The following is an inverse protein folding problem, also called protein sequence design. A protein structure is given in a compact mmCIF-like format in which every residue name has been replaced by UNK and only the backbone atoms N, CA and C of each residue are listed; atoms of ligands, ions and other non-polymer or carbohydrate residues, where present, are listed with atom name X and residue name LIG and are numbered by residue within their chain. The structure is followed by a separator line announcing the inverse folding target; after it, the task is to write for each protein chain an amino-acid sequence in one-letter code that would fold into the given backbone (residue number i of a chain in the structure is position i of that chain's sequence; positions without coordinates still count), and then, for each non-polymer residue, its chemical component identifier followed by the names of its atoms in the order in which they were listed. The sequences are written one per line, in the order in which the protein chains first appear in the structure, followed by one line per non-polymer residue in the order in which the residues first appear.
data_IF_718570680662
#
_entry.id   IF_718570680662
#
_cell.length_a   1.000
_cell.length_b   1.000
_cell.length_c   1.000
_cell.angle_alpha   90.00
_cell.angle_beta   90.00
_cell.angle_gamma   90.00
#
_symmetry.space_group_name_H-M   'P 1'
#
loop_
_entity.id
_entity.type
_entity.pdbx_description
1 polymer ?
#
# COMPACT_ATOMS: atom_id res chain seq x y z
N UNK A 1 34.39 21.93 -16.50
CA UNK A 1 33.60 20.94 -15.59
C UNK A 1 32.84 20.05 -16.35
N UNK A 2 32.93 18.93 -15.79
CA UNK A 2 32.02 17.74 -16.05
C UNK A 2 30.68 17.46 -15.86
N UNK A 3 29.88 17.36 -16.84
CA UNK A 3 28.59 17.06 -16.55
C UNK A 3 28.86 16.20 -15.66
N UNK A 4 27.84 15.77 -14.53
CA UNK A 4 27.94 14.25 -13.75
C UNK A 4 26.92 13.98 -14.91
N UNK A 5 27.51 12.28 -15.33
CA UNK A 5 26.34 11.41 -15.99
C UNK A 5 24.87 11.24 -15.29
N UNK A 6 24.02 11.84 -15.81
CA UNK A 6 22.70 11.76 -15.50
C UNK A 6 22.20 9.99 -14.85
N UNK A 7 21.52 10.31 -14.09
CA UNK A 7 20.85 9.35 -13.33
C UNK A 7 19.51 9.23 -14.29
N UNK A 8 19.53 9.49 -15.43
CA UNK A 8 18.91 9.47 -16.82
C UNK A 8 18.21 7.64 -16.97
N UNK A 9 18.38 6.74 -16.54
CA UNK A 9 18.03 5.31 -16.60
C UNK A 9 16.75 5.29 -15.87
N UNK A 10 16.69 5.27 -14.91
CA UNK A 10 16.11 5.04 -13.68
C UNK A 10 14.91 5.37 -13.92
N UNK A 11 14.38 6.61 -14.04
CA UNK A 11 13.09 6.84 -14.45
C UNK A 11 12.53 7.20 -15.29
N UNK A 12 13.54 6.97 -16.53
CA UNK A 12 12.94 6.43 -17.47
C UNK A 12 12.44 5.46 -17.80
N UNK A 13 13.25 4.51 -17.22
CA UNK A 13 12.81 2.60 -17.16
C UNK A 13 11.41 2.62 -16.44
N UNK A 14 11.32 3.41 -15.60
CA UNK A 14 10.59 3.08 -14.57
C UNK A 14 9.19 3.82 -15.20
N UNK A 15 9.20 5.15 -16.07
CA UNK A 15 8.42 5.38 -16.71
C UNK A 15 7.62 4.77 -18.15
N UNK A 16 8.61 4.08 -18.40
CA UNK A 16 8.06 2.84 -19.37
C UNK A 16 7.06 1.62 -18.74
N UNK A 17 7.21 1.28 -17.62
CA UNK A 17 6.59 0.50 -16.73
C UNK A 17 5.01 1.09 -16.20
N UNK A 18 5.34 2.29 -15.58
CA UNK A 18 4.11 3.49 -15.43
C UNK A 18 3.41 3.68 -16.66
N UNK A 19 3.36 3.84 -17.57
CA UNK A 19 3.01 4.02 -18.98
C UNK A 19 2.34 2.95 -19.57
N UNK A 20 3.25 1.61 -19.22
CA UNK A 20 2.36 0.72 -19.37
C UNK A 20 0.85 0.05 -18.50
N UNK A 21 1.42 0.28 -16.79
CA UNK A 21 0.10 0.36 -15.97
C UNK A 21 -1.07 1.31 -16.24
N UNK A 22 -0.33 2.50 -16.97
CA UNK A 22 -1.17 3.25 -17.38
C UNK A 22 -2.25 3.24 -18.27
N UNK A 23 -1.76 2.13 -19.76
CA UNK A 23 -2.64 1.74 -20.62
C UNK A 23 -3.82 0.70 -20.45
N UNK A 24 -3.74 0.12 -18.80
CA UNK A 24 -4.89 -0.70 -18.38
C UNK A 24 -6.23 -0.33 -18.40
N UNK A 25 -5.89 1.18 -17.91
CA UNK A 25 -7.16 2.09 -17.83
C UNK A 25 -8.04 2.39 -19.05
N UNK A 26 -7.38 2.27 -19.96
CA UNK A 26 -7.60 2.23 -21.70
C UNK A 26 -8.22 0.78 -22.04
N UNK A 27 -7.67 -0.38 -21.28
CA UNK A 27 -7.86 -1.87 -21.71
C UNK A 27 -9.33 -2.24 -20.91
N UNK A 28 -9.09 -1.61 -19.58
CA UNK A 28 -10.45 -1.60 -18.92
C UNK A 28 -11.44 -0.82 -19.59
N UNK A 29 -11.83 -0.08 -19.80
CA UNK A 29 -12.90 0.82 -20.35
C UNK A 29 -13.44 0.30 -21.99
N UNK A 30 -12.43 -0.37 -22.81
CA UNK A 30 -12.76 -1.11 -23.83
C UNK A 30 -13.15 -2.48 -23.29
N UNK A 31 -13.05 -3.20 -22.54
CA UNK A 31 -13.49 -4.63 -22.23
C UNK A 31 -11.93 -5.79 -22.21
N UNK A 32 -11.19 -5.36 -22.49
CA UNK A 32 -10.17 -6.43 -23.00
C UNK A 32 -9.31 -6.94 -22.14
N UNK A 33 -9.97 -8.20 -21.53
CA UNK A 33 -9.64 -8.96 -20.06
C UNK A 33 -8.30 -9.91 -20.65
N UNK A 34 -8.00 -9.99 -21.80
CA UNK A 34 -6.48 -11.10 -22.36
C UNK A 34 -5.63 -9.88 -22.04
N UNK A 35 -5.30 -8.64 -22.77
CA UNK A 35 -3.96 -8.11 -22.72
C UNK A 35 -3.97 -7.22 -21.23
N UNK A 36 -5.27 -7.30 -20.04
CA UNK A 36 -5.18 -6.34 -19.25
C UNK A 36 -4.41 -7.54 -18.13
N UNK A 37 -4.47 -8.86 -18.22
CA UNK A 37 -4.10 -9.47 -17.20
C UNK A 37 -3.14 -9.79 -17.69
N UNK A 38 -2.71 -9.78 -18.78
CA UNK A 38 -0.70 -9.70 -19.55
C UNK A 38 0.05 -8.62 -18.81
N UNK A 39 -0.98 -7.48 -19.29
CA UNK A 39 -0.03 -6.62 -18.34
C UNK A 39 0.23 -6.16 -16.83
N UNK A 40 -0.79 -7.07 -16.21
CA UNK A 40 -0.72 -7.17 -14.78
C UNK A 40 0.00 -8.17 -14.34
N UNK A 41 0.08 -9.48 -14.88
CA UNK A 41 1.44 -10.27 -14.34
C UNK A 41 2.72 -10.19 -15.37
N UNK A 42 2.69 -9.31 -16.23
CA UNK A 42 3.99 -8.70 -16.10
C UNK A 42 4.46 -7.76 -15.29
N UNK A 43 3.93 -6.61 -14.76
CA UNK A 43 4.52 -5.85 -14.25
C UNK A 43 4.63 -6.54 -12.39
N UNK A 44 3.83 -7.48 -12.07
CA UNK A 44 3.91 -8.33 -10.92
C UNK A 44 5.10 -9.22 -11.10
N UNK A 45 5.39 -9.68 -12.19
CA UNK A 45 6.52 -10.63 -12.40
C UNK A 45 7.86 -10.00 -12.44
N UNK A 46 7.84 -8.88 -13.29
CA UNK A 46 8.94 -7.96 -12.82
C UNK A 46 9.36 -7.22 -11.33
N UNK A 47 8.17 -7.14 -10.81
CA UNK A 47 8.31 -6.63 -9.53
C UNK A 47 8.62 -7.43 -8.18
N UNK A 48 8.81 -9.11 -8.54
CA UNK A 48 8.83 -10.43 -8.23
C UNK A 48 10.49 -10.31 -8.44
N UNK A 49 10.63 -10.49 -9.76
CA UNK A 49 12.16 -10.52 -10.43
C UNK A 49 13.23 -9.90 -9.66
N UNK A 50 12.77 -8.74 -9.46
CA UNK A 50 13.70 -7.60 -8.80
C UNK A 50 14.10 -8.42 -7.79
N UNK A 51 13.58 -9.10 -6.92
CA UNK A 51 13.55 -9.68 -5.66
C UNK A 51 14.75 -10.60 -5.76
N UNK A 52 15.05 -11.45 -6.37
CA UNK A 52 15.30 -12.74 -6.61
C UNK A 52 16.75 -12.78 -7.47
N UNK A 53 16.77 -11.71 -8.17
CA UNK A 53 18.13 -11.86 -8.94
C UNK A 53 19.61 -10.83 -8.66
N UNK A 54 20.33 -11.53 -8.66
CA UNK A 54 21.71 -11.02 -8.47
C UNK A 54 22.41 -10.21 -9.56
N UNK A 55 21.71 -9.93 -10.94
CA UNK A 55 22.34 -9.78 -11.96
C UNK A 55 21.56 -8.78 -12.45
N UNK A 56 22.54 -7.45 -12.78
CA UNK A 56 21.84 -6.65 -13.91
C UNK A 56 20.68 -5.32 -12.33
N UNK A 57 20.36 -5.43 -11.39
CA UNK A 57 20.21 -5.08 -9.93
C UNK A 57 19.83 -3.70 -10.71
N UNK A 58 19.64 -2.77 -11.37
CA UNK A 58 19.84 -1.52 -11.17
C UNK A 58 18.61 -1.41 -12.83
N UNK A 59 18.47 -2.01 -13.84
CA UNK A 59 17.84 -2.12 -15.13
C UNK A 59 16.38 -2.80 -14.26
N UNK A 60 16.51 -3.84 -13.50
CA UNK A 60 15.46 -4.61 -12.87
C UNK A 60 14.62 -3.85 -11.95
N UNK A 61 15.62 -3.18 -10.91
CA UNK A 61 14.92 -2.08 -9.84
C UNK A 61 14.22 -0.85 -9.84
N UNK A 62 14.89 -0.35 -11.54
CA UNK A 62 14.04 1.04 -11.97
C UNK A 62 12.63 0.73 -12.79
N UNK A 63 12.78 -0.92 -13.43
CA UNK A 63 11.52 -1.12 -13.78
C UNK A 63 10.50 -1.39 -12.44
N UNK A 64 10.80 -1.95 -11.62
CA UNK A 64 10.15 -2.69 -10.85
C UNK A 64 9.83 -1.24 -10.04
N UNK A 65 10.18 0.07 -10.20
CA UNK A 65 10.15 0.80 -9.07
C UNK A 65 8.50 1.05 -9.89
N UNK A 66 8.59 1.44 -11.23
CA UNK A 66 7.56 1.90 -11.74
C UNK A 66 6.59 0.76 -12.07
N UNK A 67 6.73 -0.65 -12.17
CA UNK A 67 5.48 -1.49 -11.90
C UNK A 67 4.67 -1.45 -10.62
N UNK A 68 5.48 -1.13 -9.12
CA UNK A 68 4.84 -1.19 -7.98
C UNK A 68 4.14 0.19 -7.38
N UNK A 69 4.19 1.38 -8.37
CA UNK A 69 3.33 2.47 -8.73
C UNK A 69 2.37 2.12 -9.48
N UNK A 70 3.04 0.98 -10.46
CA UNK A 70 1.41 1.10 -11.46
C UNK A 70 0.59 -0.02 -10.42
N UNK A 71 0.93 -0.69 -9.99
CA UNK A 71 0.56 -2.19 -9.45
C UNK A 71 -1.05 -1.87 -8.88
N UNK A 72 -1.54 -0.73 -8.05
CA UNK A 72 -3.07 -0.10 -7.68
C UNK A 72 -3.74 0.01 -8.85
N UNK A 73 -2.82 0.31 -10.08
CA UNK A 73 -3.88 0.62 -11.27
C UNK A 73 -4.69 -0.69 -12.05
N UNK A 74 -3.59 -1.46 -11.92
CA UNK A 74 -3.91 -2.61 -12.99
C UNK A 74 -4.96 -3.61 -11.75
N UNK A 75 -4.74 -3.68 -10.08
CA UNK A 75 -5.23 -4.27 -9.51
C UNK A 75 -7.16 -3.73 -9.91
N UNK A 76 -7.23 -2.13 -9.83
CA UNK A 76 -8.30 -1.67 -9.58
C UNK A 76 -8.89 -2.02 -10.92
N UNK A 77 -8.49 -1.71 -12.50
CA UNK A 77 -9.15 -2.54 -13.68
C UNK A 77 -9.26 -3.97 -13.67
N UNK A 78 -8.47 -5.08 -12.88
CA UNK A 78 -8.36 -6.60 -12.66
C UNK A 78 -10.01 -6.96 -11.86
N UNK A 79 -9.66 -6.05 -10.71
CA UNK A 79 -11.10 -6.29 -9.86
C UNK A 79 -12.66 -5.82 -10.49
N UNK A 80 -12.86 -4.49 -11.23
CA UNK A 80 -13.91 -4.43 -11.51
C UNK A 80 -14.42 -5.07 -12.95
N UNK A 81 -13.14 -5.81 -13.67
CA UNK A 81 -13.55 -6.66 -14.82
C UNK A 81 -13.99 -8.25 -14.07
N UNK A 82 -13.84 -8.41 -12.57
CA UNK A 82 -13.79 -9.76 -12.41
C UNK A 82 -13.26 -10.91 -12.60
N UNK A 83 -11.58 -10.37 -12.64
CA UNK A 83 -10.47 -10.97 -13.07
C UNK A 83 -10.28 -12.47 -11.76
N UNK A 84 -10.28 -13.81 -12.14
CA UNK A 84 -10.15 -14.43 -11.61
C UNK A 84 -9.23 -14.44 -9.62
N UNK A 85 -10.03 -15.31 -9.06
CA UNK A 85 -9.43 -14.69 -7.52
C UNK A 85 -8.25 -15.13 -7.19
N UNK A 86 -7.62 -16.05 -7.95
CA UNK A 86 -6.55 -17.28 -7.99
C UNK A 86 -5.07 -16.57 -8.00
N UNK A 87 -5.32 -15.02 -9.73
CA UNK A 87 -4.72 -14.36 -10.02
C UNK A 87 -3.83 -13.42 -8.60
N UNK A 88 -5.30 -12.92 -8.11
CA UNK A 88 -5.07 -12.12 -6.53
C UNK A 88 -4.58 -12.67 -5.26
N UNK A 89 -4.70 -14.09 -5.36
CA UNK A 89 -4.78 -14.79 -4.04
C UNK A 89 -2.87 -14.92 -3.82
N UNK A 90 -2.01 -15.05 -5.46
CA UNK A 90 -0.87 -15.17 -5.70
C UNK A 90 -0.06 -13.91 -5.55
N UNK A 91 -0.87 -13.22 -5.97
CA UNK A 91 -0.21 -11.24 -5.56
C UNK A 91 0.00 -11.18 -4.48
N UNK A 92 -1.06 -11.51 -3.50
CA UNK A 92 -1.19 -10.30 -2.38
C UNK A 92 -0.18 -11.36 -1.35
N UNK A 93 0.63 -12.93 -2.27
CA UNK A 93 1.52 -13.65 -1.04
C UNK A 93 2.46 -13.03 -1.78
N UNK A 94 2.81 -12.79 -2.90
CA UNK A 94 3.76 -12.39 -3.15
C UNK A 94 4.81 -10.94 -2.69
N UNK A 95 3.45 -10.04 -2.70
CA UNK A 95 3.55 -8.70 -2.26
C UNK A 95 3.89 -8.92 -0.61
N UNK A 96 3.71 -10.23 0.18
CA UNK A 96 3.64 -10.28 1.69
C UNK A 96 5.05 -10.49 2.03
N UNK A 97 5.61 -11.74 1.37
CA UNK A 97 6.69 -12.10 1.13
C UNK A 97 7.97 -11.07 0.90
N UNK A 98 7.53 -10.11 -0.14
CA UNK A 98 8.55 -9.43 -0.34
C UNK A 98 8.43 -8.29 0.97
N UNK A 99 7.31 -7.51 1.00
CA UNK A 99 7.45 -7.11 2.52
C UNK A 99 8.48 -7.44 3.34
N UNK A 100 8.26 -8.57 3.30
CA UNK A 100 8.76 -9.44 4.85
C UNK A 100 10.91 -9.29 4.48
N UNK A 101 10.91 -9.69 3.08
CA UNK A 101 12.23 -9.64 2.68
C UNK A 101 12.88 -8.20 2.34
N UNK A 102 12.28 -7.44 2.20
CA UNK A 102 12.53 -5.70 2.17
C UNK A 102 13.28 -5.51 3.51
N UNK A 103 12.69 -5.84 4.68
CA UNK A 103 13.38 -5.80 5.98
C UNK A 103 14.57 -6.85 6.15
N UNK A 104 15.11 -7.83 5.63
CA UNK A 104 16.04 -8.69 5.83
C UNK A 104 17.31 -8.13 4.64
N UNK A 105 17.07 -7.40 3.80
CA UNK A 105 18.37 -6.54 2.79
C UNK A 105 18.62 -5.53 3.47
N UNK A 106 19.52 -5.54 4.14
CA UNK A 106 20.55 -4.28 4.43
C UNK A 106 20.74 -2.94 3.16
N UNK A 107 21.30 -2.28 3.70
CA UNK A 107 21.52 -1.15 2.78
C UNK A 107 21.64 -1.13 1.70
N UNK A 108 20.56 -1.24 0.48
CA UNK A 108 20.47 -1.80 -0.60
C UNK A 108 20.82 -0.30 -1.33
N UNK A 109 21.30 -0.78 -2.96
CA UNK A 109 21.68 0.80 -3.71
C UNK A 109 20.82 1.32 -4.43
N UNK A 110 19.22 0.96 -3.94
CA UNK A 110 18.27 1.48 -4.75
C UNK A 110 17.11 1.98 -3.50
N UNK A 111 17.14 3.34 -3.18
CA UNK A 111 16.21 3.18 -1.73
C UNK A 111 14.74 3.97 -2.51
N UNK A 112 14.38 4.65 -4.01
CA UNK A 112 13.34 4.99 -4.23
C UNK A 112 12.66 3.65 -4.86
N UNK A 113 12.99 2.41 -4.90
CA UNK A 113 12.46 0.72 -5.11
C UNK A 113 11.70 0.70 -3.96
N UNK A 114 12.69 0.70 -3.06
CA UNK A 114 11.71 0.01 -1.99
C UNK A 114 10.61 0.69 -0.90
N UNK A 115 10.89 1.92 -1.08
CA UNK A 115 9.85 3.50 -1.03
C UNK A 115 8.57 2.99 -1.74
N UNK A 116 8.95 2.93 -3.15
CA UNK A 116 8.33 2.76 -4.16
C UNK A 116 7.09 1.19 -4.05
N UNK A 117 7.99 -0.03 -3.39
CA UNK A 117 6.89 -0.78 -3.07
C UNK A 117 6.24 -0.71 -1.53
N UNK A 118 6.60 0.03 -0.95
CA UNK A 118 6.08 0.28 0.27
C UNK A 118 4.87 1.01 -0.18
N UNK A 119 5.02 2.17 -0.25
CA UNK A 119 3.61 3.00 -1.19
C UNK A 119 2.69 1.31 -1.82
N UNK A 120 2.94 0.89 -2.87
CA UNK A 120 2.39 0.56 -4.11
C UNK A 120 1.74 -0.65 -3.27
N UNK A 121 2.67 -1.38 -2.71
CA UNK A 121 2.01 -2.36 -1.12
C UNK A 121 0.54 -2.20 -0.61
N UNK A 122 0.69 -0.97 0.14
CA UNK A 122 0.02 -0.15 0.67
C UNK A 122 -1.43 0.19 0.03
N UNK A 123 -1.03 0.72 -1.11
CA UNK A 123 -2.33 1.13 -2.39
C UNK A 123 -2.77 0.13 -2.24
N UNK A 124 -2.34 -1.20 -2.59
CA UNK A 124 -3.23 -2.41 -3.50
C UNK A 124 -4.02 -3.27 -2.16
N UNK A 125 -3.52 -2.73 -0.73
CA UNK A 125 -4.43 -3.12 0.26
C UNK A 125 -5.56 -2.63 0.34
N UNK A 126 -5.26 -0.84 0.02
CA UNK A 126 -6.71 -0.02 0.31
C UNK A 126 -7.26 -0.43 -0.87
N UNK A 127 -7.31 -0.62 -2.00
CA UNK A 127 -8.03 -0.63 -3.46
C UNK A 127 -8.68 -2.30 -2.92
N UNK A 128 -7.97 -3.21 -2.32
CA UNK A 128 -9.05 -4.47 -2.19
C UNK A 128 -9.83 -4.18 -1.05
N UNK A 129 -9.51 -3.87 0.09
CA UNK A 129 -10.41 -3.37 1.10
C UNK A 129 -11.59 -2.19 0.23
N UNK A 130 -11.11 -1.10 -0.45
CA UNK A 130 -11.99 -0.28 -0.52
C UNK A 130 -13.25 -0.72 -1.91
N UNK A 131 -12.74 -1.31 -2.48
CA UNK A 131 -13.64 -2.05 -3.43
C UNK A 131 -14.59 -3.03 -2.84
N UNK A 132 -14.33 -3.64 -1.98
CA UNK A 132 -15.37 -4.53 -0.99
C UNK A 132 -15.32 -5.70 -1.87
N UNK A 133 -14.95 -5.90 -2.70
CA UNK A 133 -15.05 -7.41 -3.92
C UNK A 133 -14.04 -8.51 -3.50
N UNK A 134 -12.97 -7.99 -2.59
CA UNK A 134 -12.06 -8.97 -2.52
C UNK A 134 -11.90 -9.31 -0.55
N UNK A 135 -12.22 -10.13 -0.59
CA UNK A 135 -12.02 -10.51 1.39
C UNK A 135 -10.24 -10.98 1.57
N UNK A 136 -9.88 -10.32 2.25
CA UNK A 136 -8.37 -10.30 2.74
C UNK A 136 -8.05 -11.29 4.20
N UNK A 137 -7.67 -12.16 4.12
CA UNK A 137 -7.60 -12.57 5.78
C UNK A 137 -6.53 -11.63 6.40
N UNK A 138 -7.31 -11.40 7.75
CA UNK A 138 -6.72 -10.65 8.99
C UNK A 138 -5.22 -10.47 9.06
N UNK A 139 -4.70 -11.72 9.19
CA UNK A 139 -3.08 -12.28 9.31
C UNK A 139 -2.76 -11.51 8.57
N UNK A 140 -2.61 -11.64 7.20
CA UNK A 140 -2.21 -11.56 6.03
C UNK A 140 -2.05 -9.40 6.05
N UNK A 141 -3.03 -8.91 6.27
CA UNK A 141 -3.07 -7.47 6.53
C UNK A 141 -1.99 -7.28 7.46
N UNK A 142 -2.22 -7.76 8.94
CA UNK A 142 -1.11 -7.46 9.77
C UNK A 142 0.32 -7.57 9.70
N UNK A 143 0.63 -9.13 8.72
CA UNK A 143 1.95 -9.16 8.48
C UNK A 143 2.58 -7.90 7.89
N UNK A 144 1.65 -7.22 6.85
CA UNK A 144 2.02 -6.35 5.63
C UNK A 144 2.17 -5.07 6.80
N UNK A 145 1.12 -4.71 7.76
CA UNK A 145 1.12 -3.67 8.67
C UNK A 145 2.36 -3.45 9.31
N UNK A 146 2.81 -4.82 10.02
CA UNK A 146 4.09 -4.94 10.75
C UNK A 146 5.23 -5.07 10.21
N UNK A 147 5.28 -5.22 9.20
CA UNK A 147 6.66 -4.79 7.97
C UNK A 147 6.72 -3.34 7.62
N UNK A 148 5.49 -2.81 7.52
CA UNK A 148 5.41 -1.49 7.20
C UNK A 148 5.81 -0.96 8.11
N UNK A 149 5.60 -0.55 9.39
CA UNK A 149 5.79 -0.27 10.85
C UNK A 149 7.58 -0.34 10.83
N UNK A 150 7.91 -1.27 10.87
CA UNK A 150 9.13 -1.60 11.09
C UNK A 150 10.45 -0.87 9.84
N UNK A 151 9.73 -0.54 8.58
CA UNK A 151 10.52 0.26 7.66
C UNK A 151 10.13 1.41 7.93
N UNK A 152 9.36 1.78 8.21
CA UNK A 152 8.79 3.80 8.78
C UNK A 152 9.63 3.87 9.74
N UNK A 153 10.38 2.90 10.74
CA UNK A 153 11.25 3.57 11.68
C UNK A 153 12.66 3.13 11.59
N UNK A 154 12.81 2.95 10.15
CA UNK A 154 14.08 2.24 9.66
C UNK A 154 15.41 4.08 9.60
N UNK A 155 15.75 4.11 10.46
CA UNK A 155 16.68 5.68 10.68
C UNK A 155 17.84 6.11 9.86
N UNK A 156 18.10 4.83 9.11
CA UNK A 156 19.11 4.81 8.01
C UNK A 156 18.68 5.03 6.78
N UNK A 157 17.76 4.85 6.65
CA UNK A 157 17.03 5.86 4.98
C UNK A 157 15.80 6.08 5.18
N UNK A 158 15.82 7.94 5.13
CA UNK A 158 14.96 8.61 5.01
C UNK A 158 13.39 8.22 3.84
N UNK A 159 13.86 7.89 3.04
CA UNK A 159 12.77 7.28 1.70
C UNK A 159 12.21 5.86 1.89
N UNK A 160 13.05 5.05 2.62
CA UNK A 160 12.47 3.90 3.36
C UNK A 160 11.58 4.13 4.45
N UNK A 161 12.08 5.19 5.27
CA UNK A 161 10.95 5.89 6.60
C UNK A 161 9.74 6.45 5.76
N UNK A 162 9.95 7.40 4.86
CA UNK A 162 8.98 7.68 4.14
C UNK A 162 7.45 6.89 3.09
N UNK A 163 8.49 5.92 2.93
CA UNK A 163 7.65 4.76 1.76
C UNK A 163 6.61 3.81 2.98
N UNK A 164 7.31 3.30 4.35
CA UNK A 164 6.73 2.66 5.31
C UNK A 164 5.62 3.18 5.77
N UNK A 165 5.86 4.69 6.11
CA UNK A 165 4.58 5.80 6.44
C UNK A 165 3.30 5.93 5.76
N UNK A 166 3.69 6.40 4.19
CA UNK A 166 2.97 6.33 3.48
C UNK A 166 1.95 5.28 3.40
N UNK A 167 2.70 4.17 3.01
CA UNK A 167 2.17 2.75 3.09
C UNK A 167 1.73 2.32 4.18
N UNK A 168 1.82 2.33 5.47
CA UNK A 168 1.14 2.95 6.58
C UNK A 168 -0.44 3.41 6.60
N UNK A 169 -0.22 4.35 6.23
CA UNK A 169 -1.74 5.35 5.71
C UNK A 169 -2.68 4.64 4.53
N UNK A 170 -1.76 4.06 3.75
CA UNK A 170 -2.95 3.46 2.56
C UNK A 170 -3.69 2.18 2.65
N UNK A 171 -3.09 1.27 3.48
CA UNK A 171 -3.31 0.20 4.34
C UNK A 171 -4.77 0.16 5.47
N UNK A 172 -4.27 1.28 6.29
CA UNK A 172 -5.68 2.25 6.73
C UNK A 172 -6.57 2.74 6.14
N UNK A 173 -6.35 2.84 4.74
CA UNK A 173 -7.61 3.78 3.88
C UNK A 173 -7.15 4.60 3.39
N UNK A 174 -6.16 5.56 4.09
CA UNK A 174 -6.32 6.98 3.39
C UNK A 174 -6.12 7.19 1.81
N UNK A 175 -5.90 6.22 0.96
CA UNK A 175 -5.95 5.70 -0.03
C UNK A 175 -5.01 7.05 -1.08
N UNK A 176 -3.76 7.33 -0.59
CA UNK A 176 -2.96 8.48 -1.22
C UNK A 176 -2.48 8.33 -2.41
N UNK A 177 -2.37 7.36 -3.46
CA UNK A 177 -2.55 7.32 -5.13
C UNK A 177 -3.86 6.88 -5.49
N UNK A 178 -4.81 6.98 -4.50
CA UNK A 178 -6.56 7.05 -5.30
C UNK A 178 -6.97 8.45 -6.01
N UNK A 179 -6.03 8.56 -7.15
CA UNK A 179 -7.13 9.30 -7.86
C UNK A 179 -8.64 9.59 -7.73
N UNK A 180 -9.23 9.24 -6.88
CA UNK A 180 -10.72 8.74 -7.07
C UNK A 180 -11.31 9.65 -6.55
N UNK A 181 -12.51 10.21 -6.95
CA UNK A 181 -13.63 10.79 -5.58
C UNK A 181 -14.11 9.38 -4.88
N UNK A 182 -13.73 9.17 -3.87
CA UNK A 182 -14.57 7.96 -3.02
C UNK A 182 -15.48 8.10 -3.05
N UNK A 183 -16.36 6.75 -3.48
CA UNK A 183 -17.92 6.89 -3.27
C UNK A 183 -17.96 6.56 -2.20
N UNK A 184 -19.26 7.33 -2.03
CA UNK A 184 -19.69 7.96 -0.44
C UNK A 184 -19.31 7.00 0.47
N UNK A 185 -18.79 6.41 1.45
CA UNK A 185 -18.94 5.68 2.19
C UNK A 185 -20.32 5.83 3.40
N UNK A 186 -21.03 4.66 2.86
CA UNK A 186 -21.75 5.09 4.40
C UNK A 186 -21.74 3.92 5.26
N UNK A 187 -21.68 4.21 6.64
CA UNK A 187 -21.57 3.33 7.76
C UNK A 187 -22.62 1.95 7.90
N UNK A 188 -23.67 2.18 7.14
CA UNK A 188 -25.03 1.24 6.70
C UNK A 188 -25.15 -0.04 6.27
N UNK A 189 -23.97 -0.22 5.25
CA UNK A 189 -23.50 -1.27 4.33
C UNK A 189 -22.99 -2.51 4.94
N UNK A 190 -22.79 -2.13 6.54
CA UNK A 190 -22.21 -3.20 7.13
C UNK A 190 -22.82 -4.48 7.66
N UNK A 191 -24.08 -4.45 7.43
CA UNK A 191 -24.67 -5.94 7.58
C UNK A 191 -25.21 -6.64 6.31
N UNK A 192 -23.85 -7.96 5.99
CA UNK A 192 -24.28 -8.85 5.70
C UNK A 192 -22.77 -10.32 5.68
N UNK A 193 -22.26 -10.73 6.59
CA UNK A 193 -22.87 -12.12 6.88
C UNK A 193 -22.23 -13.09 8.07
N UNK A 194 -22.93 -12.83 9.22
CA UNK A 194 -21.90 -13.56 10.36
C UNK A 194 -22.84 -14.68 10.58
N UNK A 195 -22.94 -16.18 10.09
CA UNK A 195 -23.83 -17.07 10.68
C UNK A 195 -22.61 -17.43 11.29
N UNK A 196 -22.90 -17.41 12.69
CA UNK A 196 -21.76 -17.91 13.81
C UNK A 196 -22.42 -19.28 13.76
N UNK A 197 -21.71 -19.78 13.20
CA UNK A 197 -21.50 -21.38 14.06
C UNK A 197 -19.64 -21.77 13.81
N UNK A 198 -19.33 -22.35 15.45
CA UNK A 198 -18.05 -22.30 16.05
C UNK A 198 -16.60 -22.82 14.90
N UNK A 199 -15.60 -22.34 14.14
CA UNK A 199 -14.67 -22.46 14.38
C UNK A 199 -13.51 -21.24 14.11
N UNK A 200 -12.71 -21.48 15.09
CA UNK A 200 -11.71 -19.90 14.87
C UNK A 200 -11.24 -19.44 13.25
N UNK A 201 -12.04 -19.37 12.58
CA UNK A 201 -11.86 -19.18 11.12
C UNK A 201 -11.54 -17.73 10.98
N UNK A 202 -10.61 -17.66 10.18
CA UNK A 202 -9.92 -16.57 9.72
C UNK A 202 -10.56 -15.55 9.44
N UNK A 203 -10.80 -14.46 10.19
CA UNK A 203 -11.88 -13.28 10.36
C UNK A 203 -11.08 -12.63 8.46
N UNK A 204 -11.80 -12.54 8.01
CA UNK A 204 -11.95 -11.62 6.74
C UNK A 204 -12.33 -10.57 6.59
N UNK A 205 -11.21 -9.77 5.86
CA UNK A 205 -11.73 -7.92 6.14
C UNK A 205 -11.98 -7.55 5.21
N UNK A 206 -13.47 -6.92 4.38
CA UNK A 206 -13.43 -6.39 3.26
C UNK A 206 -14.08 -4.89 3.33
N UNK A 207 -13.30 -4.00 4.19
CA UNK A 207 -13.25 -3.06 4.52
C UNK A 207 -12.24 -2.65 4.92
N UNK A 208 -12.04 -0.69 4.25
CA UNK A 208 -10.80 -0.26 5.04
C UNK A 208 -10.55 -0.35 6.45
N UNK A 209 -9.13 -0.57 6.80
CA UNK A 209 -9.57 -0.30 8.25
C UNK A 209 -9.73 0.27 9.31
N UNK A 210 -9.80 1.57 8.57
CA UNK A 210 -10.32 2.79 9.67
C UNK A 210 -11.61 2.75 10.08
N UNK A 211 -12.66 2.09 9.11
CA UNK A 211 -13.79 1.44 9.10
C UNK A 211 -14.02 0.60 9.47
N UNK A 212 -13.31 -0.63 9.62
CA UNK A 212 -13.45 -2.10 10.25
C UNK A 212 -13.72 -2.13 11.80
N UNK A 213 -14.86 -2.17 11.92
CA UNK A 213 -15.20 -2.75 13.53
C UNK A 213 -14.15 -3.75 14.21
N UNK A 214 -13.89 -4.97 13.18
CA UNK A 214 -13.65 -5.70 14.01
C UNK A 214 -12.36 -5.93 14.07
N UNK A 215 -11.68 -4.54 13.64
CA UNK A 215 -9.91 -4.12 13.74
C UNK A 215 -9.64 -2.92 14.98
N UNK A 216 -10.70 -2.71 15.53
CA UNK A 216 -10.98 -1.34 16.34
C UNK A 216 -9.61 -1.03 17.17
N UNK A 217 -9.56 -1.73 18.09
CA UNK A 217 -8.46 -2.25 18.70
C UNK A 217 -7.01 -2.05 18.69
N UNK A 218 -6.64 -3.04 16.88
CA UNK A 218 -5.26 -2.97 16.45
C UNK A 218 -5.18 -1.80 15.86
N UNK A 219 -6.45 -0.91 15.07
CA UNK A 219 -6.35 0.38 14.50
C UNK A 219 -5.99 1.38 15.56
N UNK A 220 -6.49 1.46 16.53
CA UNK A 220 -6.46 2.49 17.31
C UNK A 220 -5.15 2.51 18.13
N UNK A 221 -4.00 0.90 18.19
CA UNK A 221 -2.89 0.79 18.90
C UNK A 221 -1.87 1.53 17.61
N UNK A 222 -2.17 1.54 16.49
CA UNK A 222 -1.60 1.89 15.44
C UNK A 222 -1.47 3.38 14.92
N UNK A 223 -2.53 3.83 15.68
CA UNK A 223 -2.85 5.45 15.59
C UNK A 223 -1.97 5.81 16.40
N UNK A 224 -1.44 5.15 17.97
CA UNK A 224 -1.42 5.71 18.69
C UNK A 224 -0.03 5.80 18.36
N UNK A 225 0.79 4.46 17.64
CA UNK A 225 1.91 4.57 17.50
C UNK A 225 2.36 5.79 16.76
N UNK A 226 1.58 5.87 15.65
CA UNK A 226 2.16 6.47 14.66
C UNK A 226 2.12 8.39 15.13
N UNK A 227 0.77 8.47 16.00
CA UNK A 227 1.29 9.98 16.90
C UNK A 227 2.66 9.82 17.68
N UNK A 228 2.83 9.01 18.62
CA UNK A 228 4.20 8.40 19.19
C UNK A 228 5.37 9.33 18.69
N UNK A 229 5.29 8.41 17.43
CA UNK A 229 6.74 8.84 16.32
C UNK A 229 6.32 10.68 16.09
N UNK A 230 5.35 10.70 15.70
CA UNK A 230 5.55 12.14 15.57
C UNK A 230 5.63 13.25 16.31
N UNK A 231 5.47 12.72 17.62
CA UNK A 231 5.77 13.38 18.95
C UNK A 231 7.16 12.99 19.25
N UNK A 232 7.62 12.22 19.57
CA UNK A 232 8.81 11.76 20.09
C UNK A 232 10.03 10.87 19.49
N UNK A 233 9.49 10.99 18.25
CA UNK A 233 10.06 10.42 17.38
C UNK A 233 11.66 10.94 16.58
N UNK A 234 12.44 10.12 15.71
CA UNK A 234 13.59 10.74 15.22
C UNK A 234 13.57 12.14 14.62
N UNK A 235 14.50 12.88 14.38
CA UNK A 235 14.07 14.35 13.58
C UNK A 235 13.43 14.30 12.25
N UNK A 236 14.34 12.86 11.44
CA UNK A 236 14.31 12.25 10.76
C UNK A 236 12.40 11.50 10.22
N UNK A 237 12.52 11.03 11.08
CA UNK A 237 10.65 9.85 11.05
C UNK A 237 9.58 10.91 11.72
N UNK A 238 9.56 11.97 12.59
CA UNK A 238 8.93 12.96 13.03
C UNK A 238 8.02 13.85 11.63
N UNK A 239 8.35 14.10 10.32
CA UNK A 239 8.18 14.57 9.73
C UNK A 239 7.36 13.57 8.80
N UNK A 240 7.55 12.24 8.23
CA UNK A 240 7.20 11.38 7.73
C UNK A 240 5.73 10.95 8.76
N UNK A 241 5.64 10.91 9.61
CA UNK A 241 4.55 10.41 10.80
C UNK A 241 4.03 11.46 10.60
N UNK A 242 4.04 12.94 10.86
CA UNK A 242 2.82 14.16 9.95
C UNK A 242 2.30 14.08 9.33
N UNK A 243 3.10 13.60 8.22
CA UNK A 243 2.18 13.61 6.42
C UNK A 243 1.47 12.51 6.80
N UNK A 244 1.91 10.90 7.53
CA UNK A 244 0.87 10.11 7.79
C UNK A 244 -0.23 10.59 8.32
N UNK A 245 -0.38 11.18 9.33
CA UNK A 245 -1.35 11.55 10.49
C UNK A 245 -2.37 12.36 9.20
N UNK A 246 -1.79 13.09 8.61
CA UNK A 246 -2.17 14.37 7.56
C UNK A 246 -3.31 13.99 6.45
N UNK A 247 -2.49 12.75 6.29
CA UNK A 247 -3.09 11.85 5.20
C UNK A 247 -4.63 11.23 5.16
N UNK A 248 -4.42 10.71 6.60
CA UNK A 248 -5.38 9.49 7.25
C UNK A 248 -6.58 10.82 7.75
N UNK A 249 -6.43 11.99 8.02
CA UNK A 249 -7.04 13.07 8.77
C UNK A 249 -7.87 13.15 7.32
N UNK A 250 -7.19 13.76 5.99
CA UNK A 250 -8.03 14.25 4.81
C UNK A 250 -8.98 13.06 4.21
N UNK A 251 -8.65 11.97 5.04
CA UNK A 251 -9.54 10.61 4.34
C UNK A 251 -10.68 10.76 5.50
N UNK A 252 -10.67 11.06 6.97
CA UNK A 252 -11.74 10.82 7.61
C UNK A 252 -12.68 11.99 7.53
N UNK A 253 -12.32 13.24 7.70
CA UNK A 253 -13.29 14.52 7.72
C UNK A 253 -14.20 14.73 6.56
N UNK A 254 -14.75 13.62 6.07
CA UNK A 254 -16.25 13.60 5.45
C UNK A 254 -16.85 12.26 6.08
N UNK A 255 -16.27 11.91 7.12
CA UNK A 255 -17.27 10.45 7.50
C UNK A 255 -17.05 10.88 9.08
N UNK A 256 -16.61 10.95 9.66
CA UNK A 256 -16.45 10.25 11.54
C UNK A 256 -15.79 11.89 12.03
N UNK A 257 -16.47 12.17 13.14
CA UNK A 257 -16.28 13.24 14.15
C UNK A 257 -15.11 13.07 14.85
N UNK A 258 -13.89 13.58 14.38
CA UNK A 258 -12.59 13.27 15.27
C UNK A 258 -12.57 12.80 16.86
N UNK A 259 -13.59 13.35 17.42
CA UNK A 259 -13.75 13.51 19.35
C UNK A 259 -13.33 11.83 19.72
N UNK A 260 -13.51 11.00 19.16
CA UNK A 260 -12.69 9.16 19.61
C UNK A 260 -11.30 9.02 19.40
N UNK A 261 -10.72 9.67 18.71
CA UNK A 261 -9.55 10.16 18.70
C UNK A 261 -8.61 10.84 19.44
N UNK A 262 -9.33 11.81 20.40
CA UNK A 262 -8.80 12.81 21.48
C UNK A 262 -8.15 12.03 22.38
N UNK A 263 -8.81 10.51 22.53
CA UNK A 263 -7.92 10.38 23.94
C UNK A 263 -6.30 10.41 24.13
N UNK A 264 -5.58 10.60 22.88
CA UNK A 264 -3.92 10.85 22.86
C UNK A 264 -3.79 12.23 22.69
N UNK A 265 -2.89 11.98 24.15
CA UNK A 265 -2.39 13.54 24.63
C UNK A 265 -1.11 13.84 23.68
N UNK A 266 -2.00 14.96 23.65
CA UNK A 266 -0.81 15.99 22.29
C UNK A 266 -1.64 16.00 20.96
N UNK A 267 -2.84 15.62 20.78
CA UNK A 267 -3.94 15.80 19.90
C UNK A 267 -4.59 17.16 19.45
N UNK A 268 -4.70 17.91 20.71
CA UNK A 268 -5.01 19.19 20.82
C UNK A 268 -4.61 20.48 19.88
N UNK A 269 -3.68 20.36 19.15
CA UNK A 269 -2.80 20.71 18.27
C UNK A 269 -2.76 20.16 16.75
N UNK A 270 -3.94 19.20 16.54
CA UNK A 270 -4.00 18.64 15.07
C UNK A 270 -5.27 19.48 14.67
#
# INVERSE_FOLDING_TARGET
MPFKKFEEGTWTLAGLAIALGSSVTALERIGLLEPLSKVTSLLIKVADMSQKNDGNKDLLNSFALGAYISLPLCMKACLRLQIPREEFDSLIADIQDYMISVKSTGSSAFPEYKMAACIGSGNVFSILLSLRTYKLQRSSIFSVIESLKSLAVCNNDELLSLGGFVGLANVLGAGTALLIPEPKYRIDDSESLGNMNGAVESINICAPLLYETSCKEYVQTLLQYIVSTAIKGFDRTKPNAWLTLALIRRTFMKGIDMKDIYLIPGASKL
#
